data_IF_947409550892
#
_entry.id   IF_947409550892
#
_cell.length_a   1.000
_cell.length_b   1.000
_cell.length_c   1.000
_cell.angle_alpha   90.00
_cell.angle_beta   90.00
_cell.angle_gamma   90.00
#
_symmetry.space_group_name_H-M   'P 1'
#
loop_
_entity.id
_entity.type
_entity.pdbx_description
1 polymer ?
#
# COMPACT_ATOMS: atom_id res chain seq x y z
N UNK A 1 -10.83 15.40 -7.13
CA UNK A 1 -10.47 14.12 -6.94
C UNK A 1 -9.12 13.74 -8.35
N UNK A 2 -8.36 13.17 -7.92
CA UNK A 2 -7.58 13.25 -8.98
C UNK A 2 -7.66 12.14 -9.70
N UNK A 3 -7.99 12.50 -11.13
CA UNK A 3 -7.72 11.76 -12.50
C UNK A 3 -6.81 10.70 -12.89
N UNK A 4 -5.65 10.67 -11.72
CA UNK A 4 -4.67 9.64 -11.71
C UNK A 4 -5.34 8.28 -10.77
N UNK A 5 -5.58 8.98 -9.87
CA UNK A 5 -5.95 7.65 -9.03
C UNK A 5 -7.53 7.28 -9.04
N UNK A 6 -7.67 6.29 -9.92
CA UNK A 6 -8.67 5.48 -10.16
C UNK A 6 -8.84 4.21 -10.51
N UNK A 7 -9.57 3.24 -9.93
CA UNK A 7 -9.26 1.74 -10.11
C UNK A 7 -9.36 1.41 -11.76
N UNK A 8 -8.33 0.15 -11.29
CA UNK A 8 -7.78 -0.55 -13.04
C UNK A 8 -6.70 0.59 -13.72
N UNK A 9 -6.72 1.50 -13.05
CA UNK A 9 -4.99 2.41 -13.89
C UNK A 9 -3.64 2.01 -12.77
N UNK A 10 -2.75 2.03 -13.71
CA UNK A 10 -1.38 1.88 -13.14
C UNK A 10 -0.97 3.10 -12.48
N UNK A 11 -0.11 3.32 -11.31
CA UNK A 11 0.24 4.10 -10.59
C UNK A 11 1.94 4.05 -11.41
N UNK A 12 2.29 5.09 -11.58
CA UNK A 12 3.45 6.04 -12.07
C UNK A 12 4.79 5.35 -10.76
N UNK A 13 5.46 3.76 -11.76
CA UNK A 13 6.64 3.93 -10.94
C UNK A 13 7.75 4.60 -9.90
N UNK A 14 7.29 5.36 -9.44
CA UNK A 14 8.58 6.03 -8.62
C UNK A 14 9.33 5.62 -7.92
N UNK A 15 10.68 6.29 -8.23
CA UNK A 15 12.09 5.99 -7.16
C UNK A 15 12.36 7.28 -6.30
N UNK A 16 12.26 7.18 -4.72
CA UNK A 16 11.95 7.54 -3.76
C UNK A 16 13.37 6.95 -2.81
N UNK A 17 14.04 7.94 -1.68
CA UNK A 17 14.79 7.46 -1.03
C UNK A 17 13.93 7.08 0.15
N UNK A 18 13.84 5.67 0.47
CA UNK A 18 14.08 5.43 2.02
C UNK A 18 14.35 5.57 3.36
N UNK A 19 13.97 5.96 4.36
CA UNK A 19 14.49 6.48 5.78
C UNK A 19 15.76 5.96 6.02
N UNK A 20 16.72 5.23 5.42
CA UNK A 20 17.60 4.90 5.59
C UNK A 20 18.39 5.74 4.50
N UNK A 21 17.62 6.56 3.13
CA UNK A 21 18.53 6.97 2.34
C UNK A 21 18.62 6.30 1.10
N UNK A 22 18.38 5.32 1.36
CA UNK A 22 18.41 4.05 0.00
C UNK A 22 17.36 4.14 -0.80
N UNK A 23 17.50 4.50 -2.15
CA UNK A 23 16.82 4.68 -3.48
C UNK A 23 15.88 3.47 -3.55
N UNK A 24 14.99 3.27 -3.24
CA UNK A 24 13.49 2.50 -3.65
C UNK A 24 13.02 2.70 -4.78
N UNK A 25 12.62 1.69 -5.27
CA UNK A 25 11.71 1.57 -6.80
C UNK A 25 10.18 0.97 -6.45
N UNK A 26 9.24 1.09 -6.94
CA UNK A 26 7.81 0.64 -5.75
C UNK A 26 7.59 -0.47 -6.80
N UNK A 27 8.20 -0.78 -7.64
CA UNK A 27 7.84 -1.82 -8.23
C UNK A 27 8.51 -3.18 -7.94
N UNK A 28 9.89 -3.04 -7.51
CA UNK A 28 10.70 -3.62 -6.87
C UNK A 28 10.48 -4.04 -5.02
N UNK A 29 9.95 -2.57 -4.33
CA UNK A 29 9.24 -2.92 -3.41
C UNK A 29 8.01 -4.00 -2.87
N UNK A 30 7.33 -3.93 -4.12
CA UNK A 30 5.94 -4.37 -4.57
C UNK A 30 6.20 -6.07 -4.66
N UNK A 31 7.11 -6.19 -5.36
CA UNK A 31 7.24 -7.92 -6.08
C UNK A 31 6.25 -8.02 -6.88
N UNK A 32 6.06 -9.48 -6.99
CA UNK A 32 4.74 -10.25 -7.68
C UNK A 32 3.18 -10.21 -6.92
N UNK A 33 3.70 -9.68 -6.03
CA UNK A 33 2.44 -9.48 -4.66
C UNK A 33 1.63 -8.34 -4.79
N UNK A 34 0.24 -8.20 -4.11
CA UNK A 34 -0.34 -6.90 -3.03
C UNK A 34 0.29 -6.18 -2.72
N UNK A 35 -0.04 -4.73 -2.57
CA UNK A 35 0.86 -3.64 -1.81
C UNK A 35 -0.43 -2.92 -1.14
N UNK A 36 -0.11 -2.82 -0.07
CA UNK A 36 -1.00 -1.28 0.56
C UNK A 36 -0.15 0.27 0.48
N UNK A 37 -0.31 0.73 -0.49
CA UNK A 37 0.50 2.02 -0.29
C UNK A 37 0.00 3.46 0.05
N UNK A 38 0.56 3.88 1.40
CA UNK A 38 -0.17 5.03 1.94
C UNK A 38 0.66 6.25 1.61
N UNK A 39 0.08 7.02 1.00
CA UNK A 39 0.44 8.44 0.63
C UNK A 39 -0.18 9.20 1.93
N UNK A 40 1.01 9.45 2.82
CA UNK A 40 0.35 10.37 3.89
C UNK A 40 0.20 11.72 3.63
N UNK A 41 -0.41 12.38 4.45
CA UNK A 41 -0.70 13.62 5.18
C UNK A 41 0.95 14.48 5.18
N UNK A 42 1.77 13.69 6.28
CA UNK A 42 2.94 14.77 6.32
C UNK A 42 3.27 14.15 7.84
N UNK A 43 4.43 14.22 8.54
CA UNK A 43 4.71 13.70 9.71
C UNK A 43 4.17 14.65 11.01
N UNK A 44 3.82 16.09 10.16
CA UNK A 44 3.43 17.20 11.39
C UNK A 44 2.05 16.45 11.77
N UNK A 45 1.12 15.38 11.38
CA UNK A 45 -0.31 15.61 11.25
C UNK A 45 -0.40 14.61 12.24
N UNK A 46 -0.73 14.68 13.28
CA UNK A 46 -1.41 13.51 14.86
C UNK A 46 -2.30 12.70 13.62
N UNK A 47 -3.08 12.60 13.36
CA UNK A 47 -3.99 11.48 12.51
C UNK A 47 -3.02 10.51 12.05
N UNK A 48 -2.21 11.24 11.53
CA UNK A 48 -0.96 10.04 10.20
C UNK A 48 -0.44 9.54 11.43
N UNK A 49 -0.08 9.97 12.45
CA UNK A 49 0.73 9.30 13.79
C UNK A 49 -0.16 8.02 13.91
N UNK A 50 -1.32 8.56 14.07
CA UNK A 50 -2.47 7.35 14.66
C UNK A 50 -2.83 6.60 13.70
N UNK A 51 -2.54 6.87 12.76
CA UNK A 51 -3.26 5.95 11.38
C UNK A 51 -2.15 4.63 11.07
N UNK A 52 -0.63 5.26 10.75
CA UNK A 52 0.62 4.59 11.28
C UNK A 52 0.48 3.44 12.30
N UNK A 53 0.02 3.81 13.45
CA UNK A 53 -0.13 2.90 14.79
C UNK A 53 -0.85 1.64 14.80
N UNK A 54 -2.26 2.10 13.92
CA UNK A 54 -2.96 1.11 13.75
C UNK A 54 -2.33 -0.06 12.55
N UNK A 55 -2.00 0.52 11.66
CA UNK A 55 -1.28 -0.27 10.39
C UNK A 55 -0.28 -1.51 11.16
N UNK A 56 0.14 -1.09 12.16
CA UNK A 56 1.99 -1.81 12.68
C UNK A 56 0.86 -3.10 12.89
N UNK A 57 -0.51 -3.43 13.55
CA UNK A 57 -1.12 -4.68 14.07
C UNK A 57 -1.19 -5.05 12.64
N UNK A 58 -1.63 -4.35 11.53
CA UNK A 58 -2.14 -4.98 10.13
C UNK A 58 -0.99 -6.04 9.45
N UNK A 59 0.23 -5.10 9.72
CA UNK A 59 1.35 -5.56 9.12
C UNK A 59 1.64 -6.70 8.92
N UNK A 60 1.46 -7.28 10.58
CA UNK A 60 1.38 -8.63 10.95
C UNK A 60 0.47 -9.91 10.12
N UNK A 61 -1.05 -9.43 9.50
CA UNK A 61 -1.74 -9.76 8.58
C UNK A 61 -1.07 -9.66 7.21
N UNK A 62 -0.63 -8.59 6.56
CA UNK A 62 0.55 -8.51 5.22
C UNK A 62 1.27 -9.50 5.58
N UNK A 63 2.04 -9.68 6.60
CA UNK A 63 2.84 -10.47 5.98
C UNK A 63 2.93 -12.01 5.82
N UNK A 64 1.48 -12.29 6.42
CA UNK A 64 0.98 -13.84 6.22
C UNK A 64 0.49 -13.86 4.76
N UNK A 65 -0.23 -12.91 4.33
CA UNK A 65 -1.03 -12.66 3.28
C UNK A 65 -0.03 -12.64 1.96
N UNK A 66 1.23 -12.80 1.85
CA UNK A 66 1.68 -11.85 0.79
C UNK A 66 1.45 -10.62 0.54
N UNK A 67 1.36 -9.57 1.38
CA UNK A 67 0.94 -8.30 0.86
C UNK A 67 1.77 -7.26 1.72
N UNK A 68 2.68 -6.81 0.56
CA UNK A 68 3.74 -5.62 0.91
C UNK A 68 2.91 -3.62 1.69
N UNK A 69 3.37 -3.13 2.29
CA UNK A 69 3.08 -2.06 3.05
C UNK A 69 4.47 -1.11 2.49
N UNK A 70 3.87 -0.33 2.15
CA UNK A 70 4.43 1.00 2.25
C UNK A 70 4.01 2.19 2.49
N UNK A 71 4.59 3.33 3.08
CA UNK A 71 4.15 4.69 3.44
C UNK A 71 5.23 5.40 2.40
N UNK A 72 4.79 6.91 2.24
CA UNK A 72 5.16 7.76 0.99
C UNK A 72 4.80 9.09 1.73
N UNK A 73 5.69 10.01 1.98
CA UNK A 73 5.67 11.08 3.10
C UNK A 73 6.15 12.52 2.49
N UNK A 74 5.58 13.81 1.96
CA UNK A 74 6.02 14.93 1.35
C UNK A 74 7.17 15.41 2.68
N UNK A 75 7.84 14.63 3.04
CA UNK A 75 8.78 15.31 4.19
C UNK A 75 10.31 14.56 3.93
N UNK A 76 11.50 15.44 4.57
CA UNK A 76 12.89 14.61 4.51
C UNK A 76 13.08 13.43 5.15
N UNK A 77 14.36 13.06 4.64
CA UNK A 77 14.25 11.42 5.63
C UNK A 77 14.39 11.51 7.14
N UNK A 78 14.91 12.77 7.57
CA UNK A 78 14.89 12.49 9.39
C UNK A 78 13.56 12.50 9.75
N UNK A 79 12.57 13.42 9.31
CA UNK A 79 11.01 13.36 9.73
C UNK A 79 10.44 12.23 9.57
N UNK A 80 10.84 11.11 7.99
CA UNK A 80 10.27 10.17 7.89
C UNK A 80 10.92 8.85 8.82
N UNK A 81 11.91 9.31 9.41
CA UNK A 81 12.81 8.39 10.35
C UNK A 81 12.46 8.38 11.41
N UNK A 82 11.96 9.92 11.76
CA UNK A 82 11.76 9.67 13.25
C UNK A 82 9.67 9.34 13.15
N UNK A 83 9.29 9.51 12.19
CA UNK A 83 7.31 8.71 12.05
C UNK A 83 7.56 7.35 12.11
N UNK A 84 8.10 6.77 11.53
CA UNK A 84 8.88 5.46 11.50
C UNK A 84 9.08 4.88 12.97
N UNK A 85 10.04 5.07 13.42
CA UNK A 85 10.49 4.92 14.45
C UNK A 85 9.45 5.36 15.88
N UNK A 86 8.65 6.07 15.77
CA UNK A 86 7.56 6.82 16.61
C UNK A 86 6.30 6.07 16.62
N UNK A 87 6.15 5.67 15.52
CA UNK A 87 4.63 4.63 15.25
C UNK A 87 4.87 3.03 15.54
N UNK A 88 6.38 2.58 15.61
CA UNK A 88 6.77 1.25 15.55
C UNK A 88 6.72 0.70 14.36
N UNK A 89 6.75 1.41 12.94
CA UNK A 89 5.98 0.69 11.82
C UNK A 89 7.82 0.41 11.41
N UNK A 90 7.59 -0.85 10.54
CA UNK A 90 8.25 -2.03 10.01
C UNK A 90 8.57 -1.96 8.89
N UNK A 91 7.50 -1.53 7.72
CA UNK A 91 7.70 -1.38 6.89
C UNK A 91 8.53 0.07 5.90
N UNK A 92 9.08 -0.11 4.92
CA UNK A 92 9.79 0.44 4.11
C UNK A 92 8.70 2.21 4.34
N UNK A 93 8.85 3.31 4.74
CA UNK A 93 9.00 4.66 4.49
C UNK A 93 9.67 5.74 3.19
N UNK A 94 9.45 5.99 2.52
CA UNK A 94 9.72 6.63 1.29
C UNK A 94 9.50 8.27 1.96
N UNK A 95 10.62 8.97 1.33
CA UNK A 95 10.66 10.28 1.63
C UNK A 95 10.32 11.11 -0.26
N UNK A 96 9.25 12.03 -0.01
CA UNK A 96 9.07 12.39 -1.83
C UNK A 96 9.43 13.94 -1.45
N UNK A 97 11.15 13.79 -1.09
CA UNK A 97 11.55 15.57 -1.05
C UNK A 97 11.14 16.49 -1.61
N UNK A 98 10.89 16.23 -3.42
CA UNK A 98 11.26 16.98 -4.50
C UNK A 98 9.52 17.49 -4.82
N UNK A 99 8.61 16.96 -3.83
CA UNK A 99 7.26 16.85 -3.93
C UNK A 99 6.82 16.07 -5.48
N UNK A 100 7.51 15.18 -5.67
CA UNK A 100 7.29 14.64 -7.46
C UNK A 100 6.06 13.71 -7.17
N UNK A 101 5.89 12.55 -6.35
CA UNK A 101 5.03 12.22 -6.24
C UNK A 101 3.21 12.83 -6.13
N UNK A 102 3.92 14.24 -5.00
CA UNK A 102 2.39 14.89 -5.00
C UNK A 102 1.95 15.65 -6.18
N UNK A 103 2.82 16.15 -6.84
CA UNK A 103 2.91 16.93 -8.14
C UNK A 103 1.83 15.67 -8.98
N UNK A 104 2.56 14.64 -9.43
CA UNK A 104 2.64 13.43 -10.43
C UNK A 104 0.90 13.32 -10.20
N UNK A 105 0.64 13.20 -8.93
CA UNK A 105 -1.01 12.61 -8.74
C UNK A 105 -2.13 13.51 -8.42
N UNK A 106 -1.14 15.01 -8.50
CA UNK A 106 -2.45 16.32 -8.17
C UNK A 106 -3.15 15.86 -6.66
N UNK A 107 -2.02 15.46 -5.67
CA UNK A 107 -2.63 15.45 -4.34
C UNK A 107 -2.67 16.38 -3.45
N UNK A 108 -1.90 17.80 -3.62
CA UNK A 108 -1.30 18.67 -2.63
C UNK A 108 -2.53 18.68 -1.76
N UNK A 109 -3.00 19.24 -0.64
CA UNK A 109 -3.53 19.94 0.52
C UNK A 109 -3.60 21.36 0.24
N UNK A 110 -3.78 22.18 -0.40
CA UNK A 110 -3.84 24.05 -0.89
C UNK A 110 -4.19 24.57 0.01
N UNK A 111 -4.62 24.08 1.01
CA UNK A 111 -5.67 24.45 2.36
C UNK A 111 -4.83 24.76 3.45
N UNK A 112 -3.58 23.79 3.59
CA UNK A 112 -1.94 23.88 4.74
C UNK A 112 -1.37 25.20 4.10
N UNK A 113 -1.29 26.35 5.26
CA UNK A 113 -0.27 27.18 4.40
C UNK A 113 0.94 27.12 5.13
N UNK A 114 1.15 25.82 6.07
CA UNK A 114 2.15 25.73 6.89
C UNK A 114 3.50 24.55 6.05
N UNK A 115 2.47 23.55 5.76
CA UNK A 115 3.39 22.33 5.45
C UNK A 115 2.72 22.28 3.74
N UNK A 116 4.05 21.41 3.05
CA UNK A 116 3.69 20.59 1.78
C UNK A 116 2.74 19.40 1.93
N UNK A 117 1.96 19.71 2.35
CA UNK A 117 1.01 18.68 3.24
C UNK A 117 0.20 17.74 1.45
N UNK A 118 -0.16 16.28 1.75
CA UNK A 118 -0.59 16.00 0.95
C UNK A 118 -2.25 15.35 1.18
N UNK A 119 -3.18 15.54 0.45
CA UNK A 119 -3.99 15.18 0.74
C UNK A 119 -4.45 13.53 0.82
N UNK A 120 -4.52 13.21 2.11
CA UNK A 120 -3.80 11.36 2.43
C UNK A 120 -4.43 10.69 1.93
N UNK A 121 -3.69 9.27 1.03
CA UNK A 121 -4.72 8.21 0.28
C UNK A 121 -4.29 6.77 0.60
N UNK A 122 -5.05 6.03 0.78
CA UNK A 122 -4.14 4.39 1.07
C UNK A 122 -5.04 4.09 -0.36
N UNK A 123 -4.13 2.91 -0.85
CA UNK A 123 -4.21 2.83 -2.50
C UNK A 123 -3.77 1.12 -2.07
N UNK A 124 -5.48 0.44 -2.18
CA UNK A 124 -4.79 -1.37 -2.61
C UNK A 124 -4.32 -1.35 -3.79
N UNK A 125 -3.05 -1.64 -4.07
CA UNK A 125 -2.71 -2.46 -5.55
C UNK A 125 -2.52 -4.25 -5.78
N UNK A 126 -2.97 -4.29 -7.09
CA UNK A 126 -2.83 -5.71 -7.35
C UNK A 126 -1.20 -5.78 -8.07
N UNK A 127 -0.67 -6.86 -8.12
CA UNK A 127 0.48 -6.52 -8.63
C UNK A 127 0.91 -6.10 -10.18
N UNK A 128 2.06 -5.14 -10.51
CA UNK A 128 2.32 -4.37 -11.52
C UNK A 128 1.37 -2.88 -11.35
N UNK A 129 1.66 -2.57 -10.08
CA UNK A 129 1.25 -1.56 -9.38
C UNK A 129 -0.10 -0.94 -9.93
N UNK A 130 -1.11 -1.84 -10.68
CA UNK A 130 -2.07 -1.71 -10.75
C UNK A 130 -3.56 -1.07 -9.72
N UNK A 131 -4.09 -0.17 -9.50
CA UNK A 131 -4.88 0.74 -8.32
C UNK A 131 -6.52 -0.38 -8.29
N UNK A 132 -6.20 -0.96 -7.17
CA UNK A 132 -7.79 -2.50 -7.03
C UNK A 132 -8.81 -1.05 -6.02
N UNK A 133 -8.25 -0.45 -5.55
CA UNK A 133 -8.97 0.83 -4.46
C UNK A 133 -8.15 1.94 -4.09
N UNK A 134 -9.52 2.52 -3.95
CA UNK A 134 -8.56 4.21 -3.51
C UNK A 134 -9.32 4.82 -2.09
N UNK A 135 -8.90 5.33 -1.50
CA UNK A 135 -9.49 5.86 -0.33
C UNK A 135 -8.52 7.35 0.10
N UNK A 136 -9.91 8.10 -0.20
CA UNK A 136 -9.20 9.57 0.07
C UNK A 136 -9.20 9.67 1.29
N UNK A 137 -8.34 10.57 2.20
CA UNK A 137 -9.18 10.83 3.29
C UNK A 137 -8.46 12.64 3.61
N UNK A 138 -9.32 12.51 4.27
CA UNK A 138 -9.05 14.40 4.59
C UNK A 138 -8.95 14.84 6.33
N UNK A 139 -8.49 15.61 6.48
CA UNK A 139 -8.45 15.59 8.54
C UNK A 139 -8.20 14.59 8.97
N UNK A 140 -9.03 13.88 9.76
CA UNK A 140 -9.70 13.02 10.81
C UNK A 140 -10.20 11.89 10.14
N UNK A 141 -10.43 12.22 8.92
CA UNK A 141 -12.02 10.81 8.37
C UNK A 141 -11.12 10.28 6.75
N UNK A 142 -11.58 9.06 6.58
CA UNK A 142 -11.22 9.14 5.13
C UNK A 142 -9.93 7.64 4.79
N UNK A 143 -9.45 7.53 6.22
CA UNK A 143 -8.54 6.58 6.19
C UNK A 143 -9.20 5.18 6.24
N UNK A 144 -8.73 4.06 5.70
CA UNK A 144 -9.86 2.57 5.76
C UNK A 144 -9.13 2.22 7.28
N UNK A 145 -10.00 1.56 7.60
CA UNK A 145 -9.43 0.51 9.07
C UNK A 145 -8.34 -0.76 8.13
N UNK A 146 -7.80 -1.29 9.25
CA UNK A 146 -7.30 -2.54 9.26
C UNK A 146 -7.91 -3.47 8.50
N UNK A 147 -9.33 -3.68 9.45
CA UNK A 147 -9.99 -4.75 8.77
C UNK A 147 -11.26 -4.30 7.50
N UNK A 148 -11.17 -3.12 7.13
CA UNK A 148 -11.68 -2.90 5.78
C UNK A 148 -10.37 -2.87 4.55
N UNK A 149 -9.39 -2.97 4.66
CA UNK A 149 -8.55 -3.08 4.11
C UNK A 149 -8.10 -4.49 4.29
N UNK A 150 -8.11 -5.59 5.61
CA UNK A 150 -8.34 -7.05 5.18
C UNK A 150 -9.34 -7.62 4.15
N UNK A 151 -10.49 -6.99 4.03
CA UNK A 151 -11.97 -7.37 3.13
C UNK A 151 -11.12 -7.50 1.65
N UNK A 152 -10.82 -5.82 1.40
CA UNK A 152 -10.36 -5.75 -0.15
C UNK A 152 -9.29 -6.56 -0.43
N UNK A 153 -8.45 -6.97 0.29
CA UNK A 153 -7.30 -7.75 0.10
C UNK A 153 -7.93 -9.48 0.09
N UNK A 154 -8.59 -9.69 0.42
CA UNK A 154 -9.61 -11.25 0.63
C UNK A 154 -10.10 -11.17 -0.93
N UNK A 155 -10.93 -9.90 -1.18
CA UNK A 155 -11.17 -10.12 -2.22
C UNK A 155 -10.59 -9.37 -3.82
N UNK A 156 -9.47 -9.16 -3.62
CA UNK A 156 -8.35 -9.15 -4.45
C UNK A 156 -7.54 -10.72 -4.56
N UNK A 157 -7.51 -10.99 -3.81
CA UNK A 157 -7.01 -12.51 -3.86
C UNK A 157 -7.79 -13.29 -4.59
N UNK A 158 -8.98 -13.56 -4.35
CA UNK A 158 -9.73 -14.27 -5.03
C UNK A 158 -9.78 -14.13 -6.49
N UNK A 159 -9.46 -12.72 -6.80
CA UNK A 159 -9.06 -12.65 -8.50
C UNK A 159 -7.85 -13.13 -9.05
N UNK A 160 -6.71 -12.59 -8.18
CA UNK A 160 -5.21 -13.01 -9.14
C UNK A 160 -5.10 -14.03 -8.69
N UNK A 161 -5.44 -14.89 -7.20
CA UNK A 161 -4.69 -16.47 -6.83
C UNK A 161 -6.13 -17.08 -6.22
N UNK A 162 -7.01 -17.53 -7.35
CA UNK A 162 -7.81 -18.11 -7.04
C UNK A 162 -7.76 -20.00 -6.81
N UNK A 163 -6.84 -20.29 -7.17
CA UNK A 163 -6.26 -21.39 -6.78
C UNK A 163 -5.86 -21.38 -4.83
N UNK A 164 -5.87 -20.46 -4.26
CA UNK A 164 -5.43 -20.38 -2.68
C UNK A 164 -6.61 -20.69 -1.81
N UNK A 165 -8.12 -20.61 -2.89
CA UNK A 165 -9.48 -20.93 -2.11
C UNK A 165 -9.51 -22.54 -2.50
N UNK A 166 -9.37 -23.58 -1.59
CA UNK A 166 -9.71 -24.81 -1.80
C UNK A 166 -11.02 -25.27 -1.23
N UNK A 167 -12.24 -24.43 -1.15
CA UNK A 167 -13.50 -24.82 -1.05
C UNK A 167 -13.80 -24.37 -2.53
N UNK A 168 -13.40 -23.65 -3.59
CA UNK A 168 -13.87 -23.46 -4.30
C UNK A 168 -14.13 -25.07 -5.24
N UNK A 169 -15.10 -26.10 -6.01
CA UNK A 169 -15.55 -27.06 -6.88
C UNK A 169 -13.88 -27.33 -8.32
N UNK A 170 -13.69 -26.19 -8.69
CA UNK A 170 -12.79 -26.18 -9.76
C UNK A 170 -11.53 -26.41 -9.17
N UNK A 171 -10.91 -25.58 -8.10
CA UNK A 171 -9.53 -25.67 -7.59
C UNK A 171 -9.93 -27.48 -6.80
N UNK A 172 -10.74 -28.00 -6.35
CA UNK A 172 -10.83 -29.77 -5.68
C UNK A 172 -10.63 -30.36 -6.45
N UNK A 173 -11.25 -29.91 -8.28
CA UNK A 173 -11.34 -31.49 -8.64
C UNK A 173 -10.42 -31.16 -9.88
N UNK A 174 -9.72 -30.24 -10.37
CA UNK A 174 -8.37 -29.77 -10.46
C UNK A 174 -7.38 -30.65 -9.40
N UNK A 175 -7.07 -30.07 -8.39
CA UNK A 175 -6.12 -31.11 -7.72
C UNK A 175 -6.20 -32.73 -7.51
N UNK A 176 -7.19 -33.09 -7.19
CA UNK A 176 -7.88 -34.30 -7.24
C UNK A 176 -7.63 -35.42 -8.48
N UNK A 177 -7.50 -34.65 -10.48
CA UNK A 177 -6.81 -34.30 -11.55
C UNK A 177 -5.51 -35.10 -11.80
N UNK A 178 -4.60 -34.41 -10.41
CA UNK A 178 -3.64 -33.88 -10.66
C UNK A 178 -2.53 -35.05 -9.74
N UNK A 179 -3.67 -35.53 -8.74
CA UNK A 179 -3.34 -36.75 -7.83
C UNK A 179 -3.53 -37.97 -8.76
N UNK A 180 -4.35 -38.28 -9.65
CA UNK A 180 -4.77 -39.76 -10.66
C UNK A 180 -3.83 -39.63 -10.98
N UNK A 181 -2.45 -38.53 -11.58
CA UNK A 181 -1.47 -39.01 -12.75
C UNK A 181 -0.54 -39.64 -12.01
N UNK A 182 0.10 -40.86 -13.03
CA UNK A 182 0.93 -41.62 -12.63
C UNK A 182 2.18 -40.48 -12.19
N UNK A 183 3.02 -40.76 -11.17
CA UNK A 183 4.26 -40.40 -10.67
C UNK A 183 5.22 -40.71 -11.61
N UNK A 184 5.59 -39.65 -12.88
CA UNK A 184 6.67 -39.98 -14.14
C UNK A 184 7.75 -40.23 -12.91
N UNK A 185 8.57 -41.33 -13.64
CA UNK A 185 9.19 -42.48 -13.22
C UNK A 185 10.90 -41.85 -13.85
#
# INVERSE_FOLDING_TARGET
MSKHLEPGKTLPDFQLPDQDGVLRRLSELQGDDPMILMLGRGEHCPRERQHQREMVRFHGWCAVAFTQLVTILPNGLHDVGRLRISTGAYWPFLGDIALEVQRALEIDEYTDPHHDANVPHTLVLAPGLVIDKVYVGYWFWGRPSPERLWEDLRDLFRRIKPDFDPTRPDVRAAWEAAQALPAAG
#
